data_IF_732667748651
#
_entry.id   IF_732667748651
#
_cell.length_a   1.000
_cell.length_b   1.000
_cell.length_c   1.000
_cell.angle_alpha   90.00
_cell.angle_beta   90.00
_cell.angle_gamma   90.00
#
_symmetry.space_group_name_H-M   'P 1'
#
loop_
_entity.id
_entity.type
_entity.pdbx_description
1 polymer ?
#
# COMPACT_ATOMS: atom_id res chain seq x y z
N UNK A 1 -9.12 20.06 1.90
CA UNK A 1 -7.86 19.67 2.22
C UNK A 1 -7.00 20.24 1.37
N UNK A 2 -5.72 20.24 1.38
CA UNK A 2 -4.93 20.67 0.34
C UNK A 2 -3.56 20.09 -0.08
N UNK A 3 -3.33 19.78 -0.78
CA UNK A 3 -2.11 18.77 -1.60
C UNK A 3 -0.83 18.85 -0.60
N UNK A 4 -0.60 19.85 0.02
CA UNK A 4 0.42 19.62 1.64
C UNK A 4 0.27 18.52 2.52
N UNK A 5 -1.32 18.58 2.69
CA UNK A 5 -1.94 18.04 3.62
C UNK A 5 -2.12 16.29 3.10
N UNK A 6 -2.35 16.14 1.76
CA UNK A 6 -2.17 14.84 1.40
C UNK A 6 -1.09 14.21 1.10
N UNK A 7 0.41 14.96 0.74
CA UNK A 7 1.71 14.54 1.24
C UNK A 7 1.80 14.33 1.99
N UNK A 8 1.54 15.00 3.22
CA UNK A 8 2.08 14.80 4.71
C UNK A 8 1.15 13.38 5.40
N UNK A 9 0.30 13.01 4.95
CA UNK A 9 -0.49 11.45 4.91
C UNK A 9 -0.14 10.70 4.18
N UNK A 10 0.35 11.29 3.35
CA UNK A 10 1.29 9.82 2.80
C UNK A 10 2.42 9.62 3.20
N UNK A 11 3.13 10.48 3.08
CA UNK A 11 4.82 10.41 3.97
C UNK A 11 4.71 9.72 5.76
N UNK A 12 3.54 10.08 6.23
CA UNK A 12 2.88 9.16 7.40
C UNK A 12 2.75 7.44 6.99
N UNK A 13 2.16 7.58 5.67
CA UNK A 13 1.82 6.08 5.84
C UNK A 13 2.78 5.39 5.51
N UNK A 14 3.72 6.03 4.47
CA UNK A 14 5.12 5.56 4.03
C UNK A 14 6.12 5.06 5.04
N UNK A 15 5.98 6.02 6.17
CA UNK A 15 6.90 5.78 7.67
C UNK A 15 6.49 4.48 7.87
N UNK A 16 5.08 4.54 8.38
CA UNK A 16 4.55 3.10 9.23
C UNK A 16 4.89 1.95 8.18
N UNK A 17 4.66 1.86 7.36
CA UNK A 17 5.03 0.60 6.21
C UNK A 17 6.42 0.51 6.10
N UNK A 18 7.43 1.56 6.45
CA UNK A 18 9.05 1.54 6.09
C UNK A 18 9.38 0.98 7.18
N UNK A 19 9.01 1.09 8.79
CA UNK A 19 9.23 1.26 9.63
C UNK A 19 8.86 -0.61 10.39
N UNK A 20 7.47 -1.07 9.78
CA UNK A 20 7.28 -2.51 10.31
C UNK A 20 6.12 -2.09 10.91
N UNK A 21 5.62 -1.08 11.35
CA UNK A 21 4.43 -0.71 12.04
C UNK A 21 3.04 -1.08 10.91
N UNK A 22 2.56 -1.95 11.13
CA UNK A 22 1.49 -2.84 9.94
C UNK A 22 0.48 -2.81 10.67
N UNK A 23 0.23 -2.26 12.38
CA UNK A 23 -1.21 -2.17 12.69
C UNK A 23 -1.20 -0.49 12.89
N UNK A 24 -0.12 0.35 13.02
CA UNK A 24 -0.75 1.70 12.73
C UNK A 24 -1.00 1.98 11.09
N UNK A 25 -0.20 1.20 10.62
CA UNK A 25 -1.19 1.60 8.68
C UNK A 25 -2.21 1.49 8.64
N UNK A 26 -2.46 0.31 9.41
CA UNK A 26 -3.75 -0.74 9.47
C UNK A 26 -5.25 0.58 10.08
N UNK A 27 -4.97 1.22 11.16
CA UNK A 27 -5.55 2.11 11.70
C UNK A 27 -5.67 3.05 11.01
N UNK A 28 -4.76 3.58 9.59
CA UNK A 28 -5.02 4.56 8.92
C UNK A 28 -6.40 4.49 7.95
N UNK A 29 -6.91 2.62 7.78
CA UNK A 29 -7.97 2.44 6.46
C UNK A 29 -9.11 2.54 7.38
N UNK A 30 -10.30 2.98 6.56
CA UNK A 30 -12.29 2.96 6.81
C UNK A 30 -12.05 1.57 6.85
N UNK A 31 -13.43 1.05 7.64
CA UNK A 31 -13.63 -0.39 7.89
C UNK A 31 -14.01 -1.03 6.45
N UNK A 32 -14.90 -0.20 5.28
CA UNK A 32 -14.98 -0.69 4.31
C UNK A 32 -13.78 -0.24 3.02
N UNK A 33 -12.36 -0.46 3.89
CA UNK A 33 -11.40 -0.23 2.61
C UNK A 33 -11.55 -1.50 1.47
N UNK A 34 -11.15 -0.98 0.75
CA UNK A 34 -10.77 -2.04 -0.55
C UNK A 34 -9.00 -1.34 -1.05
N UNK A 35 -8.42 -2.25 -1.33
CA UNK A 35 -7.05 -2.61 -1.55
C UNK A 35 -7.07 -3.47 -2.67
N UNK A 36 -7.35 -2.36 -4.08
CA UNK A 36 -6.38 -3.04 -5.21
C UNK A 36 -5.95 -2.70 -6.20
N UNK A 37 -5.23 -3.93 -6.29
CA UNK A 37 -4.47 -4.11 -7.71
C UNK A 37 -4.43 -5.00 -9.06
N UNK A 38 -4.47 -3.84 -9.86
CA UNK A 38 -5.17 -4.64 -11.51
C UNK A 38 -3.85 -5.41 -11.89
N UNK A 39 -4.34 -6.22 -13.10
CA UNK A 39 -3.10 -6.72 -13.70
C UNK A 39 -2.86 -5.96 -14.77
N UNK A 40 -1.72 -5.86 -15.23
CA UNK A 40 -0.78 -4.77 -16.14
C UNK A 40 -1.74 -4.86 -17.85
N UNK A 41 -2.05 -5.99 -17.76
CA UNK A 41 -2.41 -6.02 -19.29
C UNK A 41 -4.44 -5.25 -19.51
N UNK A 42 -4.90 -5.31 -18.31
CA UNK A 42 -6.28 -4.53 -17.98
C UNK A 42 -6.70 -3.92 -16.55
N UNK A 43 -5.63 -2.42 -16.79
CA UNK A 43 -5.42 -1.57 -15.62
C UNK A 43 -6.98 -1.27 -15.34
N UNK A 44 -8.07 -1.24 -16.39
CA UNK A 44 -9.47 -0.49 -16.00
C UNK A 44 -10.36 -1.69 -15.45
N UNK A 45 -9.56 -2.64 -15.25
CA UNK A 45 -10.60 -4.29 -15.16
C UNK A 45 -11.66 -3.75 -13.44
N UNK A 46 -12.70 -4.78 -14.24
CA UNK A 46 -13.62 -4.93 -12.31
C UNK A 46 -13.12 -5.87 -11.93
N UNK A 47 -12.60 -6.03 -10.67
CA UNK A 47 -12.03 -6.65 -9.67
C UNK A 47 -13.42 -8.20 -9.69
N UNK A 48 -14.49 -7.88 -9.82
CA UNK A 48 -15.59 -8.91 -9.94
C UNK A 48 -15.42 -10.41 -11.13
N UNK A 49 -14.74 -9.75 -12.43
CA UNK A 49 -15.02 -10.45 -13.22
C UNK A 49 -12.98 -10.64 -13.71
N UNK A 50 -12.95 -9.62 -13.47
CA UNK A 50 -10.85 -9.63 -13.80
C UNK A 50 -10.40 -10.23 -12.71
N UNK A 51 -9.41 -11.55 -12.88
CA UNK A 51 -8.70 -11.34 -12.16
C UNK A 51 -7.09 -10.32 -11.83
N UNK A 52 -7.38 -10.14 -10.55
CA UNK A 52 -6.50 -8.59 -10.07
C UNK A 52 -5.17 -9.77 -9.02
N UNK A 53 -4.47 -8.95 -9.32
CA UNK A 53 -3.11 -9.05 -8.18
C UNK A 53 -3.49 -8.68 -7.00
N UNK A 54 -3.99 -7.99 -6.34
CA UNK A 54 -4.76 -8.01 -5.54
C UNK A 54 -5.98 -7.43 -5.08
N UNK A 55 -7.31 -8.23 -4.34
CA UNK A 55 -8.69 -7.62 -4.50
C UNK A 55 -8.83 -7.75 -3.27
N UNK A 56 -8.60 -7.03 -1.99
CA UNK A 56 -8.58 -7.38 -0.63
C UNK A 56 -9.77 -6.51 -0.50
N UNK A 57 -10.50 -7.25 0.71
CA UNK A 57 -11.36 -5.76 1.27
C UNK A 57 -11.05 -5.78 2.66
N UNK A 58 -11.10 -5.00 3.93
CA UNK A 58 -10.68 -4.80 4.99
C UNK A 58 -10.52 -6.08 5.81
N UNK A 59 -11.24 -7.40 5.53
CA UNK A 59 -10.53 -8.87 6.22
C UNK A 59 -9.52 -9.39 5.61
N UNK A 60 -9.38 -9.39 4.43
CA UNK A 60 -8.17 -9.82 3.94
C UNK A 60 -7.55 -9.21 4.05
N UNK A 61 -7.50 -7.84 4.37
CA UNK A 61 -6.14 -7.07 4.67
C UNK A 61 -5.10 -7.17 6.35
N UNK A 62 -6.53 -7.54 6.85
CA UNK A 62 -6.17 -8.04 8.06
C UNK A 62 -5.37 -9.18 8.36
N UNK A 63 -6.09 -10.20 7.51
CA UNK A 63 -5.96 -11.56 7.38
C UNK A 63 -4.25 -11.74 6.60
N UNK A 64 -3.49 -10.53 6.21
CA UNK A 64 -2.42 -10.59 5.54
C UNK A 64 -1.72 -10.10 6.79
N UNK A 65 -2.37 -8.61 7.33
CA UNK A 65 -1.22 -7.94 8.23
C UNK A 65 -0.84 -8.95 9.24
N UNK A 66 -2.03 -10.23 9.89
CA UNK A 66 -1.63 -11.23 10.75
C UNK A 66 -0.45 -12.06 10.15
N UNK A 67 -0.57 -12.44 8.66
CA UNK A 67 0.41 -13.63 8.47
C UNK A 67 1.35 -12.94 8.36
N UNK A 68 1.98 -11.64 7.82
CA UNK A 68 3.09 -10.83 7.92
C UNK A 68 3.75 -10.48 9.34
N UNK A 69 3.07 -10.38 10.66
CA UNK A 69 3.21 -10.70 11.35
C UNK A 69 4.02 -11.83 12.29
N UNK A 70 3.36 -12.83 11.33
CA UNK A 70 4.24 -14.17 11.98
C UNK A 70 5.60 -14.62 11.70
N UNK A 71 6.00 -15.21 12.45
CA UNK A 71 7.66 -16.38 12.30
C UNK A 71 7.63 -17.14 11.25
N UNK A 72 6.49 -17.51 10.79
CA UNK A 72 6.02 -18.66 10.06
C UNK A 72 5.90 -17.42 8.16
N UNK A 73 5.99 -16.26 8.22
CA UNK A 73 6.07 -15.54 7.23
C UNK A 73 7.35 -15.51 6.80
N UNK A 74 8.11 -16.87 6.52
CA UNK A 74 10.11 -17.27 6.14
C UNK A 74 10.25 -15.66 4.69
N UNK A 75 9.17 -15.75 3.96
CA UNK A 75 9.64 -14.63 2.84
C UNK A 75 9.66 -13.58 3.35
N UNK A 76 9.21 -13.07 4.50
CA UNK A 76 9.66 -11.54 5.32
C UNK A 76 9.83 -11.73 6.71
N UNK A 77 10.55 -12.94 7.25
CA UNK A 77 11.15 -13.03 8.17
C UNK A 77 12.81 -13.56 8.17
N UNK A 78 13.66 -12.87 8.46
CA UNK A 78 13.68 -11.23 8.93
C UNK A 78 12.77 -10.61 8.25
N UNK A 79 12.24 -9.04 8.64
CA UNK A 79 11.53 -8.57 7.66
C UNK A 79 12.32 -8.02 6.61
N UNK A 80 12.21 -7.27 5.65
CA UNK A 80 12.39 -6.72 4.31
C UNK A 80 12.29 -4.88 4.75
N UNK A 81 13.96 -4.65 4.92
CA UNK A 81 13.90 -3.18 4.70
C UNK A 81 13.02 -2.72 3.99
N UNK A 82 12.57 -1.46 3.73
CA UNK A 82 11.89 -0.61 2.29
C UNK A 82 11.98 0.49 2.68
N UNK A 83 11.77 0.95 1.61
CA UNK A 83 11.79 2.52 1.00
C UNK A 83 11.32 2.83 -0.06
N UNK A 84 9.75 3.66 0.45
CA UNK A 84 8.69 4.13 -0.78
C UNK A 84 9.29 5.58 -0.99
N UNK A 85 9.24 5.81 -2.03
CA UNK A 85 9.43 7.38 -2.45
C UNK A 85 7.97 7.69 -3.41
N UNK A 86 7.23 9.05 -2.64
CA UNK A 86 5.83 8.99 -3.40
C UNK A 86 6.29 10.54 -3.73
N UNK A 87 5.94 10.75 -5.32
CA UNK A 87 5.86 11.97 -5.67
C UNK A 87 4.35 11.76 -6.50
N UNK A 88 4.63 13.47 -7.41
CA UNK A 88 3.47 13.58 -8.14
C UNK A 88 1.85 13.31 -7.54
N UNK A 89 2.08 14.00 -6.82
CA UNK A 89 0.73 14.15 -5.63
C UNK A 89 -0.08 15.00 -6.43
N UNK A 90 -1.19 14.11 -6.52
CA UNK A 90 -2.35 15.36 -7.32
C UNK A 90 -4.08 14.91 -6.92
N UNK A 91 -4.55 16.20 -6.06
CA UNK A 91 -6.11 16.09 -5.89
C UNK A 91 -7.01 16.23 -7.59
N UNK A 92 -7.57 14.77 -7.55
CA UNK A 92 -8.14 14.69 -8.81
C UNK A 92 -9.31 15.27 -9.15
N UNK A 93 -10.42 14.90 -7.25
CA UNK A 93 -11.41 15.50 -7.16
C UNK A 93 -11.43 15.88 -5.86
N UNK A 94 -12.25 16.56 -5.22
CA UNK A 94 -12.60 16.96 -3.87
C UNK A 94 -13.89 17.16 -3.51
N UNK A 95 -14.39 16.15 -2.85
CA UNK A 95 -16.11 16.61 -2.42
C UNK A 95 -15.38 16.94 -0.90
N UNK A 96 -17.32 17.07 -0.08
CA UNK A 96 -17.66 17.33 0.85
C UNK A 96 -16.79 16.32 2.01
N UNK A 97 -16.98 15.10 2.08
CA UNK A 97 -16.02 14.41 2.67
C UNK A 97 -15.25 13.64 2.12
N UNK A 98 -15.30 13.31 1.03
CA UNK A 98 -13.80 12.39 0.18
C UNK A 98 -13.16 13.19 -0.83
N UNK A 99 -11.95 12.74 -0.80
CA UNK A 99 -10.83 13.51 -1.80
C UNK A 99 -10.28 11.96 -2.95
N UNK A 100 -10.45 12.12 -4.48
CA UNK A 100 -9.94 11.00 -5.07
C UNK A 100 -8.39 11.81 -5.58
N UNK A 101 -7.42 11.02 -5.06
CA UNK A 101 -6.17 11.38 -5.09
C UNK A 101 -5.37 10.51 -5.84
N UNK A 102 -4.63 10.87 -6.78
CA UNK A 102 -3.58 10.13 -7.26
C UNK A 102 -1.85 10.61 -6.97
N UNK A 103 -1.30 9.65 -6.65
CA UNK A 103 0.54 9.58 -7.09
C UNK A 103 1.15 8.39 -7.81
N UNK A 104 2.39 9.13 -8.31
CA UNK A 104 3.44 8.48 -8.12
C UNK A 104 4.15 7.33 -7.38
N UNK A 105 4.82 6.35 -6.99
CA UNK A 105 5.57 5.61 -5.95
C UNK A 105 6.68 4.71 -6.79
N UNK A 106 7.31 4.71 -6.13
CA UNK A 106 8.55 3.78 -6.35
C UNK A 106 9.14 2.85 -5.01
N UNK A 107 9.17 1.79 -4.31
CA UNK A 107 9.01 0.65 -3.69
C UNK A 107 10.56 0.24 -3.77
N UNK A 108 12.07 0.55 -2.76
CA UNK A 108 12.78 -0.13 -3.33
C UNK A 108 12.68 -1.27 -2.04
N UNK A 109 12.91 -2.23 -2.16
CA UNK A 109 13.22 -3.63 -1.04
C UNK A 109 14.09 -4.00 -0.91
N UNK A 110 15.04 -4.24 0.15
CA UNK A 110 15.95 -5.08 0.71
C UNK A 110 15.77 -5.98 1.02
N UNK A 111 16.68 -6.93 1.32
CA UNK A 111 16.44 -8.37 2.16
C UNK A 111 17.94 -8.79 1.97
N UNK A 112 18.42 -9.11 3.66
CA UNK A 112 19.50 -9.62 3.88
C UNK A 112 19.90 -10.74 3.18
N UNK A 113 21.14 -11.23 2.50
CA UNK A 113 21.10 -12.23 1.82
C UNK A 113 20.24 -12.57 -0.03
N UNK A 114 19.63 -10.82 -0.53
CA UNK A 114 18.43 -11.28 -1.37
C UNK A 114 19.37 -10.66 -2.27
N UNK A 115 19.48 -10.87 -3.70
CA UNK A 115 19.56 -9.78 -4.47
C UNK A 115 18.56 -8.65 -4.83
N UNK A 116 19.13 -6.49 -4.23
CA UNK A 116 18.09 -5.88 -4.63
C UNK A 116 17.09 -6.19 -5.50
N UNK A 117 16.14 -6.21 -5.02
CA UNK A 117 14.72 -6.28 -6.26
C UNK A 117 14.58 -5.07 -6.47
N UNK A 118 14.14 -4.01 -7.42
CA UNK A 118 13.79 -2.85 -7.64
C UNK A 118 11.81 -3.37 -8.02
N UNK A 119 11.41 -2.87 -7.63
CA UNK A 119 9.95 -2.93 -7.61
C UNK A 119 9.17 -1.93 -7.87
N UNK A 120 9.13 -1.43 -9.88
CA UNK A 120 8.45 -0.44 -9.96
C UNK A 120 6.94 -0.52 -9.85
#
# INVERSE_FOLDING_TARGET
MNREAVEDFFYHEAALLDAWDLDGWMDLLCDDARYLVPPNDVPDGNPDTTLFIIADDMDRIRGRVKRLKSRDAHAEFPPSRTRRLITNVRILEQGDAELTVTANFSVHRFRRGGKGGEYV
#
